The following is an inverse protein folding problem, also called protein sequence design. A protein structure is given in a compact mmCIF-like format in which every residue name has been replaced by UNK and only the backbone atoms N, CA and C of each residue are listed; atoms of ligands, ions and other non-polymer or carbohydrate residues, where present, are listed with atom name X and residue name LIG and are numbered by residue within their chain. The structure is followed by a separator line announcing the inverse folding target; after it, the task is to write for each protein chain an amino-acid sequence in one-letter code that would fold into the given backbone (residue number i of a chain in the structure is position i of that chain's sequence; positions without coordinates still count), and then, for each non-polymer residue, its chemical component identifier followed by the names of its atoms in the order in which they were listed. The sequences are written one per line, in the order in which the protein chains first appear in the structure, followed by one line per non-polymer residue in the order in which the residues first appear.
data_IF_894904630843
#
_entry.id   IF_894904630843
#
_cell.length_a   1.000
_cell.length_b   1.000
_cell.length_c   1.000
_cell.angle_alpha   90.00
_cell.angle_beta   90.00
_cell.angle_gamma   90.00
#
_symmetry.space_group_name_H-M   'P 1'
#
loop_
_entity.id
_entity.type
_entity.pdbx_description
1 polymer ?
#
# COMPACT_ATOMS: atom_id res chain seq x y z
N UNK A 1 11.14 39.64 -50.94
CA UNK A 1 11.36 38.68 -50.12
C UNK A 1 11.84 38.92 -48.66
N UNK A 2 11.02 38.66 -47.77
CA UNK A 2 10.68 38.68 -46.80
C UNK A 2 10.89 36.81 -46.33
N UNK A 3 10.97 36.16 -46.17
CA UNK A 3 11.43 34.76 -46.12
C UNK A 3 10.30 34.55 -44.27
N UNK A 4 9.30 34.34 -44.39
CA UNK A 4 8.43 33.34 -43.57
C UNK A 4 9.43 31.81 -42.38
N UNK A 5 9.45 32.25 -41.31
CA UNK A 5 9.88 31.29 -40.73
C UNK A 5 9.56 29.99 -40.28
N UNK A 6 9.68 29.15 -40.82
CA UNK A 6 9.42 27.72 -41.05
C UNK A 6 9.10 27.01 -39.58
N UNK A 7 7.58 27.14 -38.85
CA UNK A 7 7.17 26.68 -37.47
C UNK A 7 7.39 25.08 -37.97
N UNK A 8 8.61 24.46 -37.51
CA UNK A 8 8.59 23.20 -37.09
C UNK A 8 7.86 22.79 -35.79
N UNK A 9 6.62 22.02 -36.44
CA UNK A 9 5.81 21.19 -35.24
C UNK A 9 6.68 20.33 -34.93
N UNK A 10 6.99 20.63 -33.35
CA UNK A 10 7.11 19.49 -32.54
C UNK A 10 6.23 18.54 -32.41
N UNK A 11 6.51 17.61 -32.61
CA UNK A 11 5.25 16.42 -32.31
C UNK A 11 5.54 16.55 -31.10
N UNK A 12 4.14 16.96 -30.23
CA UNK A 12 4.13 16.60 -28.95
C UNK A 12 4.06 15.47 -28.57
N UNK A 13 5.06 14.30 -28.01
CA UNK A 13 5.49 13.02 -27.92
C UNK A 13 4.43 13.04 -26.85
N UNK A 14 2.99 12.04 -26.97
CA UNK A 14 2.49 11.89 -26.05
C UNK A 14 2.82 10.89 -24.76
N UNK A 15 3.25 11.74 -23.64
CA UNK A 15 3.56 11.32 -22.32
C UNK A 15 3.09 9.41 -21.92
N UNK A 16 3.63 8.89 -22.34
CA UNK A 16 3.13 7.30 -21.73
C UNK A 16 2.50 8.00 -20.41
N UNK A 17 1.71 6.99 -20.22
CA UNK A 17 0.16 6.97 -18.78
C UNK A 17 1.05 5.74 -18.13
N UNK A 18 2.18 6.30 -16.98
CA UNK A 18 2.75 5.64 -16.35
C UNK A 18 1.84 6.01 -15.28
N UNK A 19 1.68 4.47 -14.14
CA UNK A 19 1.25 4.31 -12.58
C UNK A 19 1.68 3.50 -11.62
N UNK A 20 2.16 4.40 -10.76
CA UNK A 20 2.68 3.64 -9.53
C UNK A 20 1.66 2.70 -8.75
N UNK A 21 2.06 1.72 -8.98
CA UNK A 21 1.15 0.45 -8.13
C UNK A 21 2.44 0.21 -6.95
N UNK A 22 1.69 -0.69 -5.70
CA UNK A 22 2.04 -1.19 -4.53
C UNK A 22 1.14 -2.41 -4.53
N UNK A 23 2.36 -3.80 -4.44
CA UNK A 23 2.14 -5.08 -3.79
C UNK A 23 0.79 -4.89 -2.64
N UNK A 24 -0.78 -5.40 -3.01
CA UNK A 24 -1.49 -5.61 -1.91
C UNK A 24 -0.96 -6.23 -0.81
N UNK A 25 -1.29 -6.10 0.77
CA UNK A 25 -1.05 -6.48 1.45
C UNK A 25 -1.44 -7.69 1.78
N UNK A 26 -2.54 -7.69 1.32
CA UNK A 26 -3.89 -8.95 1.30
C UNK A 26 -3.29 -10.16 0.80
N UNK A 27 -2.72 -9.51 -0.59
CA UNK A 27 -2.31 -10.74 -1.40
C UNK A 27 -1.20 -10.16 -2.58
N UNK A 28 -0.43 -11.18 -2.24
CA UNK A 28 0.86 -10.85 -3.02
C UNK A 28 1.18 -11.18 -4.50
N UNK A 29 -0.32 -11.26 -4.93
CA UNK A 29 -0.53 -11.27 -6.63
C UNK A 29 -0.85 -9.99 -7.21
N UNK A 30 -1.42 -9.53 -5.78
CA UNK A 30 -2.59 -7.94 -6.51
C UNK A 30 -1.77 -7.00 -6.18
N UNK A 31 -1.83 -6.03 -6.93
CA UNK A 31 -1.22 -4.45 -7.13
C UNK A 31 -2.50 -3.73 -6.75
N UNK A 32 -2.42 -2.47 -6.11
CA UNK A 32 -3.17 -1.77 -6.09
C UNK A 32 -2.17 -0.52 -6.25
N UNK A 33 -3.15 0.46 -6.82
CA UNK A 33 -2.57 1.48 -7.63
C UNK A 33 -2.42 3.09 -6.00
N UNK A 34 -1.34 3.40 -6.38
CA UNK A 34 -1.11 4.55 -5.44
C UNK A 34 -2.59 5.58 -5.45
N UNK A 35 -2.01 6.90 -4.21
CA UNK A 35 -3.05 8.17 -4.54
C UNK A 35 -1.98 8.74 -5.45
N UNK A 36 -3.04 9.65 -6.28
CA UNK A 36 -2.62 10.32 -7.48
C UNK A 36 -1.64 11.43 -6.38
N UNK A 37 -1.44 12.27 -5.64
CA UNK A 37 -0.09 12.46 -4.67
C UNK A 37 1.00 12.00 -4.93
N UNK A 38 0.64 11.00 -3.91
CA UNK A 38 2.04 10.05 -4.20
C UNK A 38 2.68 9.00 -5.14
N UNK A 39 1.98 9.12 -5.94
CA UNK A 39 2.47 8.77 -7.53
C UNK A 39 3.00 10.05 -8.01
N UNK A 40 2.30 11.12 -7.76
CA UNK A 40 3.49 12.70 -8.50
C UNK A 40 4.46 12.46 -8.09
N UNK A 41 4.51 12.49 -6.86
CA UNK A 41 5.93 12.07 -5.68
C UNK A 41 6.68 11.23 -6.16
N UNK A 42 6.58 10.61 -6.05
CA UNK A 42 7.38 9.04 -7.03
C UNK A 42 8.16 9.72 -8.11
N UNK A 43 7.29 9.88 -9.19
CA UNK A 43 7.37 10.28 -10.55
C UNK A 43 8.31 11.44 -10.42
N UNK A 44 8.49 12.43 -9.72
CA UNK A 44 9.09 13.55 -9.79
C UNK A 44 10.65 12.96 -9.06
N UNK A 45 10.53 12.67 -7.93
CA UNK A 45 11.81 11.79 -7.33
C UNK A 45 12.81 11.47 -7.97
N UNK A 46 11.81 10.44 -9.12
CA UNK A 46 12.57 8.83 -10.07
C UNK A 46 12.89 10.25 -11.58
N UNK A 47 12.53 11.27 -11.60
CA UNK A 47 13.09 12.39 -12.64
C UNK A 47 14.27 13.39 -12.19
N UNK A 48 14.14 13.51 -10.70
CA UNK A 48 15.67 13.78 -10.12
C UNK A 48 16.36 12.88 -9.66
N UNK A 49 16.25 11.62 -9.90
CA UNK A 49 17.37 10.48 -9.29
C UNK A 49 17.77 10.64 -7.78
N UNK A 50 16.39 10.61 -7.45
CA UNK A 50 16.32 10.34 -6.20
C UNK A 50 16.24 8.59 -5.27
N UNK A 51 17.12 8.26 -4.71
CA UNK A 51 16.81 7.02 -4.19
C UNK A 51 15.77 6.75 -3.19
N UNK A 52 15.47 7.74 -2.40
CA UNK A 52 14.36 7.35 -1.43
C UNK A 52 13.34 8.21 -1.51
N UNK A 53 11.98 7.97 -1.32
CA UNK A 53 10.93 8.75 -1.62
C UNK A 53 10.21 8.81 -0.28
N UNK A 54 9.37 9.73 0.13
CA UNK A 54 8.48 9.33 1.27
C UNK A 54 7.29 9.93 1.39
N UNK A 55 6.23 9.00 1.33
CA UNK A 55 4.93 9.06 1.33
C UNK A 55 4.04 8.60 2.80
N UNK A 56 2.70 9.31 2.17
CA UNK A 56 1.61 8.83 3.83
C UNK A 56 1.91 9.71 4.64
N UNK A 57 2.14 10.85 4.25
CA UNK A 57 2.35 11.80 5.58
C UNK A 57 3.90 11.86 5.77
N UNK A 58 4.79 10.84 5.31
CA UNK A 58 5.76 10.61 6.10
C UNK A 58 6.21 9.17 6.81
N UNK A 59 4.81 8.18 6.49
CA UNK A 59 4.26 6.93 7.39
C UNK A 59 5.05 5.94 6.35
N UNK A 60 5.18 6.28 4.96
CA UNK A 60 5.59 5.06 4.47
C UNK A 60 7.05 6.13 3.72
N UNK A 61 8.31 5.10 3.55
CA UNK A 61 9.23 5.12 2.29
C UNK A 61 9.86 4.34 1.23
N UNK A 62 9.63 4.63 0.10
CA UNK A 62 9.98 4.10 -1.06
C UNK A 62 11.10 4.18 -1.47
N UNK A 63 12.00 2.99 -1.56
CA UNK A 63 13.45 3.09 -2.22
C UNK A 63 12.79 2.72 -3.54
N UNK A 64 13.14 3.52 -4.75
CA UNK A 64 13.15 3.55 -5.75
C UNK A 64 13.80 2.35 -6.28
N UNK A 65 15.45 2.73 -6.02
CA UNK A 65 16.75 2.09 -6.66
C UNK A 65 16.21 0.76 -6.09
N UNK A 66 15.50 -0.42 -5.12
CA UNK A 66 14.75 -1.18 -4.64
C UNK A 66 13.84 -1.88 -5.26
N UNK A 67 12.94 -1.05 -5.32
CA UNK A 67 11.30 -1.14 -5.66
C UNK A 67 10.97 -1.69 -4.71
N UNK A 68 10.84 -1.05 -3.45
CA UNK A 68 10.32 -1.76 -2.25
C UNK A 68 9.92 -0.48 -1.21
N UNK A 69 9.22 -0.54 -0.76
CA UNK A 69 7.88 0.06 0.05
C UNK A 69 8.25 -0.63 1.39
N UNK A 70 8.65 0.56 2.54
CA UNK A 70 8.64 -0.44 4.37
C UNK A 70 8.28 1.14 4.63
N UNK A 71 7.35 0.85 6.14
CA UNK A 71 6.60 1.54 7.06
C UNK A 71 8.02 2.20 7.72
N UNK A 72 7.71 2.97 8.15
CA UNK A 72 9.02 3.78 9.05
C UNK A 72 8.72 4.01 10.25
N UNK A 73 7.64 3.93 10.96
CA UNK A 73 7.65 3.57 12.35
C UNK A 73 7.32 2.52 13.01
N UNK A 74 6.49 1.78 12.05
CA UNK A 74 6.78 0.20 12.48
C UNK A 74 7.26 -0.93 11.30
N UNK A 75 7.45 -2.04 12.42
CA UNK A 75 7.78 -3.15 11.75
C UNK A 75 7.13 -3.58 10.88
N UNK A 76 7.34 -3.82 9.67
CA UNK A 76 6.30 -4.81 8.24
C UNK A 76 6.73 -5.19 7.55
N UNK A 77 6.48 -6.05 6.66
CA UNK A 77 7.35 -6.96 5.36
C UNK A 77 7.64 -5.75 4.68
N UNK A 78 8.69 -5.56 3.57
CA UNK A 78 8.67 -4.56 2.52
C UNK A 78 8.07 -5.27 1.21
N UNK A 79 6.72 -4.18 1.08
CA UNK A 79 6.15 -4.53 -0.02
C UNK A 79 6.43 -3.66 -1.79
N UNK A 80 6.18 -4.39 -2.40
CA UNK A 80 7.13 -4.44 -4.04
C UNK A 80 6.26 -3.01 -4.82
N UNK A 81 7.09 -2.15 -5.12
CA UNK A 81 6.47 -0.92 -5.81
C UNK A 81 6.96 -1.15 -7.53
N UNK A 82 5.78 -0.93 -8.35
CA UNK A 82 5.79 -0.65 -9.69
C UNK A 82 5.55 0.48 -10.58
N UNK A 83 6.32 0.79 -11.40
CA UNK A 83 6.22 1.83 -12.38
C UNK A 83 5.43 1.00 -13.10
N UNK A 84 3.82 0.97 -13.14
CA UNK A 84 3.86 -0.11 -14.75
C UNK A 84 3.00 0.83 -15.63
N UNK A 85 3.37 0.17 -17.05
CA UNK A 85 2.79 0.87 -18.57
C UNK A 85 1.92 -0.49 -18.72
N UNK A 86 2.01 -1.12 -18.63
CA UNK A 86 1.33 -2.39 -19.53
C UNK A 86 0.91 -2.95 -18.41
N UNK A 87 -0.56 -3.92 -18.62
CA UNK A 87 -1.10 -4.53 -17.82
C UNK A 87 -1.45 -5.88 -18.57
N UNK A 88 -1.88 -7.10 -17.88
CA UNK A 88 -2.45 -8.64 -18.53
C UNK A 88 -3.33 -8.72 -17.64
N UNK A 89 -4.53 -9.21 -18.05
CA UNK A 89 -5.89 -9.78 -17.73
C UNK A 89 -5.38 -11.50 -17.18
N UNK A 90 -5.27 -11.49 -15.72
CA UNK A 90 -5.11 -12.32 -14.71
C UNK A 90 -6.01 -13.80 -15.43
N UNK A 91 -5.77 -15.24 -15.89
CA UNK A 91 -6.75 -15.96 -16.45
C UNK A 91 -7.11 -16.26 -14.58
N UNK A 92 -6.56 -16.44 -13.36
CA UNK A 92 -7.13 -17.09 -12.50
C UNK A 92 -7.84 -15.87 -11.39
N UNK A 93 -7.79 -14.82 -11.63
CA UNK A 93 -8.83 -13.74 -10.41
C UNK A 93 -9.74 -12.75 -11.93
N UNK A 94 -8.80 -12.74 -12.89
CA UNK A 94 -9.78 -11.44 -13.94
C UNK A 94 -9.40 -10.41 -13.86
N UNK A 95 -8.63 -9.95 -12.82
CA UNK A 95 -8.02 -8.98 -12.77
C UNK A 95 -6.80 -8.29 -13.14
N UNK A 96 -6.80 -7.29 -13.36
CA UNK A 96 -5.83 -6.92 -14.77
C UNK A 96 -3.62 -6.57 -13.09
N UNK A 97 -3.07 -7.43 -13.98
CA UNK A 97 -2.28 -6.80 -13.03
C UNK A 97 -0.50 -6.55 -13.87
N UNK A 98 0.23 -5.99 -13.54
CA UNK A 98 0.62 -5.17 -14.21
C UNK A 98 2.60 -6.13 -14.32
N UNK A 99 2.78 -6.09 -15.99
CA UNK A 99 3.94 -6.44 -16.44
C UNK A 99 5.40 -6.11 -15.33
N UNK A 100 5.98 -6.67 -15.53
CA UNK A 100 7.84 -5.94 -14.87
C UNK A 100 8.02 -5.03 -15.77
N UNK A 101 8.74 -3.62 -15.15
CA UNK A 101 8.94 -3.01 -15.82
C UNK A 101 9.85 -2.97 -17.25
N UNK A 102 10.59 -3.90 -16.89
CA UNK A 102 11.48 -4.07 -18.39
C UNK A 102 10.66 -5.12 -19.18
N UNK A 103 9.45 -5.70 -18.67
CA UNK A 103 8.76 -5.68 -20.19
C UNK A 103 7.80 -4.83 -20.39
N UNK A 104 7.32 -3.89 -19.86
CA UNK A 104 6.55 -3.02 -19.96
C UNK A 104 7.78 -1.92 -21.03
N UNK A 105 8.63 -2.00 -20.41
CA UNK A 105 9.51 -1.15 -21.34
C UNK A 105 9.90 -1.91 -22.72
N UNK A 106 9.90 -3.33 -22.83
CA UNK A 106 9.84 -4.16 -23.95
C UNK A 106 8.83 -3.78 -25.00
N UNK A 107 8.02 -3.85 -24.38
CA UNK A 107 6.06 -3.50 -24.30
C UNK A 107 5.72 -2.77 -25.22
N UNK A 108 6.39 -1.73 -24.69
CA UNK A 108 6.39 -0.25 -25.40
C UNK A 108 7.22 0.20 -26.46
N UNK A 109 8.46 -0.55 -26.58
CA UNK A 109 9.13 -0.01 -27.65
C UNK A 109 8.56 -1.39 -28.94
N UNK A 110 7.69 -2.03 -28.67
CA UNK A 110 7.18 -3.03 -29.68
C UNK A 110 5.95 -2.00 -30.35
N UNK A 111 4.76 -1.64 -29.16
CA UNK A 111 4.23 -0.87 -29.22
C UNK A 111 4.62 0.40 -30.68
N UNK A 112 5.53 1.07 -30.12
CA UNK A 112 6.15 2.07 -30.80
C UNK A 112 6.62 1.72 -32.12
N UNK A 113 7.30 0.93 -32.43
CA UNK A 113 7.68 0.08 -34.07
C UNK A 113 6.23 -0.24 -34.63
N UNK A 114 5.11 -0.61 -34.07
CA UNK A 114 4.11 -1.09 -35.14
C UNK A 114 3.26 0.14 -35.29
N UNK A 115 3.20 1.06 -34.02
CA UNK A 115 2.22 2.25 -34.53
C UNK A 115 3.11 3.31 -35.63
N UNK A 116 4.61 3.40 -36.17
CA UNK A 116 5.84 3.72 -36.81
C UNK A 116 5.08 2.74 -38.05
N UNK A 117 5.00 1.43 -38.31
CA UNK A 117 4.87 0.90 -39.58
C UNK A 117 3.48 0.91 -39.86
N UNK A 118 2.24 1.12 -38.88
CA UNK A 118 0.90 1.95 -39.52
C UNK A 118 0.70 0.25 -40.46
N UNK A 119 0.84 -0.56 -40.06
CA UNK A 119 0.73 -2.27 -40.36
C UNK A 119 0.99 -3.24 -39.49
N UNK A 120 0.41 -4.55 -39.23
CA UNK A 120 1.00 -5.69 -38.56
C UNK A 120 1.87 -6.52 -39.69
N UNK A 121 3.11 -6.98 -39.28
CA UNK A 121 3.73 -7.66 -39.82
C UNK A 121 3.37 -8.97 -39.66
N UNK A 122 3.36 -10.06 -40.28
CA UNK A 122 3.00 -11.15 -40.55
C UNK A 122 3.82 -12.46 -39.28
N UNK A 123 5.15 -11.85 -38.98
CA UNK A 123 5.70 -12.05 -38.12
C UNK A 123 6.30 -11.21 -36.89
N UNK A 124 5.24 -10.39 -36.20
CA UNK A 124 5.84 -9.54 -35.12
C UNK A 124 5.90 -10.15 -33.77
N UNK A 125 6.36 -10.44 -33.31
CA UNK A 125 6.38 -11.13 -32.01
C UNK A 125 7.33 -10.66 -30.78
N UNK A 126 7.11 -10.68 -29.81
CA UNK A 126 7.92 -9.93 -28.71
C UNK A 126 7.73 -11.05 -27.68
N UNK A 127 9.28 -11.77 -27.19
CA UNK A 127 9.03 -12.54 -26.16
C UNK A 127 9.11 -11.69 -24.87
N UNK A 128 8.74 -12.19 -23.77
CA UNK A 128 8.96 -11.37 -22.77
C UNK A 128 9.79 -12.32 -21.46
N UNK A 129 10.24 -11.42 -20.53
CA UNK A 129 11.19 -11.89 -19.60
C UNK A 129 10.98 -13.54 -19.33
N UNK A 130 9.79 -13.97 -18.90
CA UNK A 130 9.52 -15.53 -18.82
C UNK A 130 9.46 -16.27 -19.81
N UNK A 131 10.12 -16.23 -20.70
CA UNK A 131 9.74 -17.05 -22.35
C UNK A 131 8.75 -17.76 -22.26
N UNK A 132 7.74 -17.60 -21.23
CA UNK A 132 7.04 -18.30 -21.82
C UNK A 132 5.46 -17.34 -22.63
N UNK A 133 5.58 -16.35 -22.36
CA UNK A 133 4.40 -15.52 -23.02
C UNK A 133 4.80 -14.83 -24.15
N UNK A 134 4.87 -14.37 -25.45
CA UNK A 134 4.40 -13.47 -26.32
C UNK A 134 3.77 -12.11 -26.44
N UNK A 135 4.29 -11.32 -26.59
CA UNK A 135 3.28 -10.21 -27.48
C UNK A 135 2.86 -10.29 -28.70
N UNK A 136 1.96 -10.11 -29.33
CA UNK A 136 1.53 -10.48 -30.89
C UNK A 136 0.71 -9.52 -31.69
N UNK A 137 1.18 -8.75 -32.74
CA UNK A 137 0.35 -7.59 -33.16
C UNK A 137 -1.03 -8.60 -34.44
N UNK A 138 -1.74 -8.13 -34.10
CA UNK A 138 -2.63 -8.74 -35.47
C UNK A 138 -3.95 -7.43 -36.28
N UNK A 139 -3.85 -7.93 -36.93
CA UNK A 139 -4.30 -6.64 -38.36
C UNK A 139 -6.08 -7.38 -37.65
N UNK A 140 -6.90 -6.18 -37.16
CA UNK A 140 -8.57 -6.91 -36.99
C UNK A 140 -9.00 -5.40 -37.87
N UNK A 141 -10.08 -5.94 -37.99
CA UNK A 141 -11.58 -4.74 -38.70
C UNK A 141 -12.13 -4.24 -37.57
N UNK A 142 -12.23 -2.62 -38.11
CA UNK A 142 -13.23 -2.16 -36.66
C UNK A 142 -14.51 -2.70 -35.83
N UNK A 143 -15.14 -3.59 -36.77
CA UNK A 143 -16.02 -4.49 -36.21
C UNK A 143 -15.79 -5.50 -35.54
N UNK A 144 -14.51 -6.35 -35.76
CA UNK A 144 -14.01 -6.81 -34.51
C UNK A 144 -13.27 -6.57 -33.55
N UNK A 145 -13.10 -5.38 -33.22
CA UNK A 145 -12.33 -4.64 -32.43
C UNK A 145 -13.68 -4.18 -31.52
N UNK A 146 -14.89 -3.72 -32.15
CA UNK A 146 -15.67 -3.66 -31.39
C UNK A 146 -16.40 -4.49 -30.66
N UNK A 147 -16.53 -5.48 -31.24
CA UNK A 147 -17.12 -6.80 -30.54
C UNK A 147 -16.61 -7.36 -29.33
N UNK A 148 -14.89 -7.38 -29.94
CA UNK A 148 -13.82 -7.68 -28.25
C UNK A 148 -14.08 -6.75 -27.32
N UNK A 149 -14.86 -6.10 -27.51
CA UNK A 149 -14.68 -4.68 -26.02
C UNK A 149 -13.63 -4.23 -25.97
N UNK A 150 -13.71 -2.60 -26.70
CA UNK A 150 -12.77 -1.65 -26.48
C UNK A 150 -12.35 -1.48 -25.17
N UNK A 151 -12.78 -1.55 -24.38
CA UNK A 151 -12.49 -1.51 -23.05
C UNK A 151 -11.10 -2.71 -22.17
N UNK A 152 -11.28 -3.88 -23.59
CA UNK A 152 -10.35 -5.01 -22.29
C UNK A 152 -9.17 -5.12 -23.17
N UNK A 153 -8.90 -4.80 -24.08
CA UNK A 153 -7.41 -4.87 -25.30
C UNK A 153 -6.58 -3.57 -26.04
N UNK A 154 -5.33 -3.41 -25.39
CA UNK A 154 -4.63 -2.04 -26.74
C UNK A 154 -4.96 -2.27 -27.99
N UNK A 155 -5.60 -1.14 -28.65
CA UNK A 155 -5.74 -1.20 -30.51
C UNK A 155 -4.94 0.06 -30.45
N UNK A 156 -4.37 -0.42 -31.46
CA UNK A 156 -3.69 0.66 -32.78
C UNK A 156 -4.64 0.92 -34.23
N UNK A 157 -4.98 2.30 -33.97
CA UNK A 157 -5.54 3.04 -35.01
C UNK A 157 -4.97 3.40 -36.02
N UNK A 158 -5.23 3.53 -37.49
CA UNK A 158 -4.43 3.83 -38.05
C UNK A 158 -5.44 4.10 -39.51
N UNK A 159 -5.36 5.87 -40.28
CA UNK A 159 -6.00 5.54 -41.43
C UNK A 159 -5.25 4.60 -42.45
N UNK A 160 -6.38 4.66 -43.10
CA UNK A 160 -5.34 3.64 -44.30
C UNK A 160 -5.50 4.59 -45.33
N UNK A 161 -4.12 4.46 -45.99
CA UNK A 161 -3.64 5.25 -46.93
C UNK A 161 -4.45 4.52 -48.18
N UNK A 162 -5.40 5.38 -48.75
CA UNK A 162 -5.87 4.82 -50.30
C UNK A 162 -4.91 5.78 -51.05
N UNK A 163 -3.78 4.92 -52.38
CA UNK A 163 -2.47 5.37 -52.76
C UNK A 163 -3.35 6.47 -53.57
N UNK A 164 -2.27 7.81 -53.44
CA UNK A 164 -2.24 8.98 -54.42
C UNK A 164 -2.11 8.22 -55.44
N UNK A 165 -2.60 7.88 -56.86
CA UNK A 165 -1.83 7.32 -57.93
C UNK A 165 -2.57 8.96 -58.29
N UNK A 166 -1.44 9.46 -59.25
CA UNK A 166 -1.19 10.92 -59.92
C UNK A 166 -1.99 10.26 -61.21
N UNK A 167 -3.22 10.35 -61.57
CA UNK A 167 -3.80 10.17 -63.35
C UNK A 167 -3.94 11.88 -63.53
N UNK A 168 -2.83 11.63 -64.68
CA UNK A 168 -3.29 13.07 -65.54
C UNK A 168 -4.19 12.92 -66.38
N UNK A 169 -4.27 14.02 -66.14
CA UNK A 169 -6.06 14.64 -66.97
C UNK A 169 -5.49 14.74 -68.74
N UNK A 170 -6.45 13.36 -69.12
CA UNK A 170 -6.77 13.69 -70.43
C UNK A 170 -7.85 14.04 -70.84
N UNK A 171 -8.56 15.12 -71.33
CA UNK A 171 -9.52 15.78 -71.60
C UNK A 171 -9.91 15.41 -73.19
N UNK A 172 -11.78 14.96 -73.42
CA UNK A 172 -12.25 14.40 -73.92
C UNK A 172 -13.80 14.23 -73.76
N UNK A 173 -14.78 15.05 -74.60
CA UNK A 173 -16.37 15.08 -74.09
C UNK A 173 -17.06 14.48 -74.61
N UNK A 174 -17.99 14.60 -73.72
CA UNK A 174 -19.52 13.94 -74.14
C UNK A 174 -19.87 12.24 -73.48
N UNK A 175 -21.24 12.47 -73.72
CA UNK A 175 -22.76 12.38 -73.28
C UNK A 175 -23.65 11.64 -72.33
N UNK A 176 -24.65 12.40 -72.08
CA UNK A 176 -25.70 12.32 -70.57
C UNK A 176 -26.35 10.79 -71.03
N UNK A 177 -26.25 9.72 -70.09
CA UNK A 177 -27.65 9.48 -69.63
C UNK A 177 -27.73 9.16 -68.66
N UNK A 178 -29.23 8.77 -67.81
CA UNK A 178 -29.23 7.68 -66.65
C UNK A 178 -28.56 7.69 -65.36
N UNK A 179 -29.16 8.37 -64.03
CA UNK A 179 -29.34 8.13 -62.84
C UNK A 179 -29.20 6.63 -62.37
N UNK A 180 -28.18 6.70 -62.06
CA UNK A 180 -27.94 5.72 -60.37
C UNK A 180 -27.99 6.37 -59.00
N UNK A 181 -27.91 6.52 -58.39
CA UNK A 181 -27.76 7.44 -56.93
C UNK A 181 -26.44 6.26 -56.42
N UNK A 182 -24.95 6.28 -57.12
CA UNK A 182 -24.05 6.10 -56.06
C UNK A 182 -23.85 6.77 -54.75
N UNK A 183 -23.82 6.05 -54.14
CA UNK A 183 -23.14 6.38 -52.48
C UNK A 183 -22.15 7.14 -52.50
N UNK A 184 -21.63 8.10 -51.80
CA UNK A 184 -20.30 8.83 -51.54
C UNK A 184 -19.70 7.36 -51.47
N UNK A 185 -18.41 7.42 -52.43
CA UNK A 185 -17.24 6.40 -51.97
C UNK A 185 -17.27 5.97 -50.15
N UNK A 186 -17.37 4.91 -49.83
CA UNK A 186 -17.70 5.05 -48.11
C UNK A 186 -15.75 5.43 -47.78
N UNK A 187 -15.22 6.40 -47.07
CA UNK A 187 -14.24 6.45 -46.86
C UNK A 187 -13.45 5.31 -46.60
N UNK A 188 -12.50 4.98 -46.85
CA UNK A 188 -11.88 3.73 -46.50
C UNK A 188 -11.65 3.49 -45.07
N UNK A 189 -12.31 2.49 -44.45
CA UNK A 189 -12.11 2.14 -43.38
C UNK A 189 -11.18 1.98 -42.27
N UNK A 190 -10.93 2.67 -41.08
CA UNK A 190 -10.03 2.82 -40.76
C UNK A 190 -9.08 1.29 -40.15
N UNK A 191 -7.78 1.09 -40.56
CA UNK A 191 -7.49 -0.23 -40.23
C UNK A 191 -6.53 0.02 -38.83
N UNK A 192 -7.01 -1.43 -38.31
CA UNK A 192 -6.46 -1.65 -37.28
C UNK A 192 -5.90 -2.33 -36.49
N UNK A 193 -4.54 -2.65 -35.30
CA UNK A 193 -3.93 -3.49 -35.23
C UNK A 193 -4.03 -3.62 -33.29
N UNK A 194 -4.30 -5.08 -33.21
CA UNK A 194 -4.71 -5.36 -31.93
C UNK A 194 -3.73 -5.95 -30.94
N UNK A 195 -3.18 -5.45 -29.87
CA UNK A 195 -1.78 -6.77 -29.53
C UNK A 195 -3.04 -7.16 -28.39
N UNK A 196 -2.01 -8.42 -28.47
CA UNK A 196 -2.43 -9.68 -27.49
C UNK A 196 -1.17 -10.36 -27.19
N UNK A 197 -1.54 -10.95 -25.93
CA UNK A 197 -0.30 -11.84 -25.57
C UNK A 197 -0.96 -13.28 -25.85
N UNK A 198 0.19 -13.92 -25.97
CA UNK A 198 -0.15 -15.58 -26.24
C UNK A 198 0.58 -16.14 -25.25
N UNK A 199 0.44 -16.91 -24.82
CA UNK A 199 0.97 -18.36 -23.67
C UNK A 199 1.17 -18.93 -24.43
N UNK A 200 2.80 -20.00 -24.60
CA UNK A 200 3.38 -20.55 -25.66
C UNK A 200 3.39 -22.12 -24.75
N UNK A 201 2.55 -23.00 -25.13
CA UNK A 201 2.65 -24.36 -24.94
C UNK A 201 3.05 -25.08 -25.81
N UNK A 202 3.86 -26.19 -25.20
CA UNK A 202 4.94 -27.14 -25.79
C UNK A 202 4.00 -27.97 -26.76
N UNK A 203 2.46 -28.03 -26.84
CA UNK A 203 1.57 -28.57 -27.71
C UNK A 203 0.96 -27.43 -28.48
N UNK A 204 1.30 -26.16 -28.60
CA UNK A 204 0.96 -25.17 -29.57
C UNK A 204 -0.60 -24.61 -29.43
N UNK A 205 -1.05 -25.73 -28.26
CA UNK A 205 -2.39 -24.72 -27.25
C UNK A 205 -2.56 -23.84 -26.70
N UNK A 206 -1.97 -22.93 -26.87
CA UNK A 206 -1.82 -21.56 -26.66
C UNK A 206 -3.00 -20.86 -26.30
N UNK A 207 -3.50 -20.56 -24.72
CA UNK A 207 -4.06 -19.43 -24.43
C UNK A 207 -3.88 -17.73 -24.45
N UNK A 208 -4.97 -17.05 -25.40
CA UNK A 208 -4.88 -15.47 -25.47
C UNK A 208 -4.98 -15.09 -24.04
N UNK A 209 -4.62 -13.86 -23.65
CA UNK A 209 -4.71 -12.92 -22.84
C UNK A 209 -4.70 -11.37 -23.14
N UNK A 210 -5.57 -10.53 -22.49
CA UNK A 210 -5.83 -9.89 -23.12
C UNK A 210 -4.67 -8.35 -22.38
N UNK A 211 -4.22 -7.65 -23.19
CA UNK A 211 -3.57 -6.93 -22.44
C UNK A 211 -3.73 -5.12 -22.43
N UNK A 212 -3.53 -4.07 -21.65
CA UNK A 212 -4.09 -2.74 -21.82
C UNK A 212 -2.43 -1.55 -21.53
N UNK A 213 -2.62 -1.44 -22.27
CA UNK A 213 -1.68 -0.34 -22.19
C UNK A 213 -1.98 0.99 -21.48
N UNK A 214 -1.46 1.71 -20.25
CA UNK A 214 -2.24 3.10 -19.59
C UNK A 214 -2.85 1.96 -18.25
N UNK A 215 -3.72 3.20 -17.68
CA UNK A 215 -4.54 2.72 -16.70
C UNK A 215 -5.72 1.83 -17.15
N UNK A 216 -5.80 0.82 -16.07
CA UNK A 216 -6.65 -0.44 -16.14
C UNK A 216 -8.39 -0.15 -15.32
N UNK A 217 -8.03 1.38 -14.88
CA UNK A 217 -8.64 2.01 -13.73
C UNK A 217 -9.21 2.81 -14.20
N UNK A 218 -9.57 2.80 -15.43
CA UNK A 218 -10.29 4.00 -15.97
C UNK A 218 -11.96 3.91 -15.91
N UNK A 219 -12.96 4.27 -14.68
CA UNK A 219 -14.09 4.50 -14.52
C UNK A 219 -14.62 3.39 -13.42
N UNK A 220 -13.98 3.79 -12.05
CA UNK A 220 -14.45 3.75 -10.86
C UNK A 220 -14.07 4.95 -10.42
N UNK A 221 -14.75 5.96 -10.66
CA UNK A 221 -14.39 7.11 -9.83
C UNK A 221 -14.16 6.86 -8.47
N UNK A 222 -12.57 7.57 -8.65
CA UNK A 222 -11.78 7.77 -7.18
C UNK A 222 -13.10 8.29 -6.10
N UNK A 223 -13.28 7.31 -5.45
CA UNK A 223 -14.20 7.54 -3.94
C UNK A 223 -14.10 9.34 -3.65
N UNK A 224 -14.94 9.64 -3.37
CA UNK A 224 -15.35 11.54 -3.81
C UNK A 224 -14.88 11.54 -2.29
N UNK A 225 -14.11 11.11 -1.95
CA UNK A 225 -13.25 11.43 -0.57
C UNK A 225 -11.72 11.62 -0.18
N UNK A 226 -11.37 11.04 -1.25
CA UNK A 226 -9.30 11.17 -1.52
C UNK A 226 -9.13 12.42 -1.31
N UNK A 227 -9.54 13.18 -2.02
CA UNK A 227 -9.13 14.88 -2.16
C UNK A 227 -8.89 15.32 -0.80
N UNK A 228 -9.35 15.51 0.00
CA UNK A 228 -9.29 15.96 1.25
C UNK A 228 -8.07 15.51 2.40
N UNK A 229 -7.95 14.02 1.39
CA UNK A 229 -6.53 13.31 2.46
C UNK A 229 -5.29 13.84 1.40
N UNK A 230 -5.18 14.35 0.61
CA UNK A 230 -3.96 14.72 -0.35
C UNK A 230 -3.47 16.01 0.40
N UNK A 231 -4.36 17.03 0.68
CA UNK A 231 -4.03 18.29 1.60
C UNK A 231 -3.79 17.87 2.99
N UNK A 232 -3.58 16.74 3.44
CA UNK A 232 -3.39 16.19 5.13
C UNK A 232 -1.65 16.21 4.91
N UNK A 233 -0.69 15.89 3.61
CA UNK A 233 0.24 15.74 3.67
C UNK A 233 1.02 16.64 3.62
N UNK A 234 0.91 18.12 2.92
CA UNK A 234 1.55 19.56 3.11
C UNK A 234 1.41 20.34 4.25
N UNK A 235 0.87 19.99 5.13
CA UNK A 235 0.18 20.88 6.48
C UNK A 235 1.68 20.36 7.51
N UNK A 236 2.03 21.18 8.16
CA UNK A 236 2.95 21.20 9.29
C UNK A 236 2.07 20.65 10.27
N UNK A 237 3.24 19.59 11.65
CA UNK A 237 2.25 18.77 12.25
C UNK A 237 2.47 19.83 13.76
N UNK A 238 1.45 20.02 13.85
CA UNK A 238 1.39 21.13 15.39
C UNK A 238 1.15 20.33 16.76
N UNK A 239 0.20 18.32 16.69
CA UNK A 239 0.60 18.40 17.42
C UNK A 239 0.63 16.62 16.79
N UNK A 240 1.49 15.49 18.05
CA UNK A 240 1.43 14.44 17.97
C UNK A 240 0.89 14.08 18.70
N UNK A 241 0.06 12.72 18.68
CA UNK A 241 -0.77 11.92 18.93
C UNK A 241 -0.16 10.02 19.08
N UNK A 242 0.67 9.95 19.97
CA UNK A 242 0.76 8.28 20.11
C UNK A 242 -0.19 7.58 20.64
N UNK A 243 -0.52 6.49 20.42
CA UNK A 243 -1.62 5.71 20.49
C UNK A 243 -0.61 4.17 20.82
N UNK A 244 -1.06 3.47 22.03
CA UNK A 244 -0.70 2.73 22.30
C UNK A 244 -2.09 1.52 22.63
N UNK A 245 -2.05 -0.06 21.10
CA UNK A 245 -2.79 -0.21 21.38
C UNK A 245 -2.86 -1.09 22.66
N UNK A 246 -4.46 -2.09 22.78
CA UNK A 246 -4.88 -3.14 24.14
C UNK A 246 -4.68 -4.57 23.96
N UNK A 247 -5.27 -5.59 24.53
CA UNK A 247 -5.34 -6.26 24.50
C UNK A 247 -5.80 -6.85 23.58
N UNK A 248 -5.36 -7.94 22.53
CA UNK A 248 -5.96 -8.48 21.57
C UNK A 248 -5.39 -8.37 20.19
N UNK A 249 -4.24 -7.50 19.87
CA UNK A 249 -4.03 -6.73 19.06
C UNK A 249 -3.98 -8.10 17.36
N UNK A 250 -2.99 -9.17 17.90
CA UNK A 250 -2.44 -10.45 17.67
C UNK A 250 -4.24 -11.15 17.02
N UNK A 251 -4.89 -10.96 17.52
CA UNK A 251 -6.28 -11.50 17.36
C UNK A 251 -6.90 -10.85 16.24
N UNK A 252 -6.66 -9.78 16.53
CA UNK A 252 -7.81 -8.77 15.96
C UNK A 252 -7.51 -8.48 14.10
N UNK A 253 -6.14 -8.28 14.35
CA UNK A 253 -5.28 -8.64 12.76
C UNK A 253 -5.15 -9.86 11.58
N UNK A 254 -5.71 -10.88 12.43
CA UNK A 254 -6.00 -11.85 12.03
C UNK A 254 -7.26 -11.61 10.78
N UNK A 255 -6.37 -12.55 9.39
CA UNK A 255 -7.85 -12.12 8.63
C UNK A 255 -8.99 -12.98 9.18
N UNK A 256 -9.16 -13.73 10.08
CA UNK A 256 -10.12 -14.49 10.61
C UNK A 256 -11.33 -14.13 11.24
N UNK A 257 -10.76 -12.60 11.67
CA UNK A 257 -11.83 -11.76 12.07
C UNK A 257 -11.41 -10.55 11.34
N UNK A 258 -13.28 -10.09 11.10
CA UNK A 258 -13.29 -9.08 9.81
C UNK A 258 -13.15 -7.67 10.94
N UNK A 259 -12.20 -7.70 12.23
CA UNK A 259 -11.94 -5.88 12.17
C UNK A 259 -11.05 -5.55 11.77
N UNK A 260 -11.37 -4.18 11.42
CA UNK A 260 -9.88 -3.45 10.96
C UNK A 260 -8.82 -3.75 11.99
N UNK A 261 -8.04 -3.38 11.82
CA UNK A 261 -6.76 -4.11 12.40
C UNK A 261 -6.22 -2.07 12.85
N UNK A 262 -5.61 -2.59 14.23
CA UNK A 262 -5.40 -1.22 15.17
C UNK A 262 -4.93 -0.20 14.43
N UNK A 263 -3.90 -0.36 12.96
CA UNK A 263 -3.02 0.69 12.29
C UNK A 263 -4.56 1.44 11.96
N UNK A 264 -5.47 0.62 10.92
CA UNK A 264 -6.65 0.81 10.09
C UNK A 264 -7.76 1.70 11.30
N UNK A 265 -7.67 1.75 12.25
CA UNK A 265 -8.55 2.20 13.51
C UNK A 265 -7.90 3.72 14.02
N UNK A 266 -6.69 3.43 13.85
CA UNK A 266 -5.38 4.45 14.08
C UNK A 266 -6.12 5.45 12.78
N UNK A 267 -5.37 5.21 11.70
CA UNK A 267 -5.51 5.86 10.78
C UNK A 267 -6.71 6.46 10.13
N UNK A 268 -7.86 5.71 10.93
CA UNK A 268 -9.52 6.26 10.62
C UNK A 268 -9.68 6.82 11.80
N UNK A 269 -8.93 7.12 13.20
CA UNK A 269 -9.20 8.03 13.43
C UNK A 269 -8.40 9.47 13.46
N UNK A 270 -7.48 9.17 13.11
CA UNK A 270 -6.54 10.42 12.22
C UNK A 270 -7.37 11.18 11.15
N UNK A 271 -8.09 10.56 10.19
CA UNK A 271 -8.84 11.24 8.95
C UNK A 271 -10.39 11.79 9.28
N UNK A 272 -10.92 11.60 10.18
CA UNK A 272 -12.11 11.81 11.34
C UNK A 272 -11.59 13.19 11.81
N UNK A 273 -10.24 12.86 12.30
CA UNK A 273 -10.02 14.31 13.42
C UNK A 273 -9.73 15.43 12.15
N UNK A 274 -8.88 15.06 11.31
CA UNK A 274 -8.78 16.10 10.46
C UNK A 274 -10.43 16.60 9.75
N UNK A 275 -11.39 15.30 9.63
CA UNK A 275 -12.22 15.95 8.78
C UNK A 275 -13.08 17.10 10.06
N UNK A 276 -12.66 16.88 11.34
CA UNK A 276 -13.51 17.61 12.03
C UNK A 276 -13.07 19.19 12.11
N UNK A 277 -11.64 19.00 12.43
CA UNK A 277 -10.89 20.05 12.22
C UNK A 277 -10.85 20.86 11.30
N UNK A 278 -11.19 20.70 9.78
CA UNK A 278 -11.61 21.45 8.60
C UNK A 278 -12.75 21.97 8.51
N UNK A 279 -14.24 20.89 9.16
CA UNK A 279 -15.05 21.63 9.26
C UNK A 279 -15.24 22.32 10.52
N UNK A 280 -14.72 22.44 11.46
CA UNK A 280 -14.64 23.76 12.83
C UNK A 280 -14.28 24.63 12.50
N UNK A 281 -12.67 24.75 11.73
CA UNK A 281 -11.41 25.70 12.33
C UNK A 281 -11.07 25.86 10.74
N UNK A 282 -11.45 26.41 9.53
CA UNK A 282 -10.76 26.06 7.91
C UNK A 282 -9.68 27.07 8.03
N UNK A 283 -9.61 28.13 8.81
CA UNK A 283 -8.69 28.69 8.48
C UNK A 283 -6.93 28.05 9.39
N UNK A 284 -7.47 26.74 9.91
CA UNK A 284 -5.98 26.27 10.46
C UNK A 284 -5.43 25.17 9.37
N UNK A 285 -4.40 25.47 9.00
CA UNK A 285 -3.37 24.78 7.99
C UNK A 285 -2.54 23.95 8.63
N UNK A 286 -2.66 23.43 9.85
CA UNK A 286 -1.88 22.24 10.76
C UNK A 286 -2.80 21.10 10.75
N UNK A 287 -1.83 19.92 10.89
CA UNK A 287 -2.61 18.62 10.93
C UNK A 287 -1.73 18.19 12.51
N UNK A 288 -2.66 17.60 12.73
CA UNK A 288 -2.77 16.42 13.94
C UNK A 288 -1.83 14.67 13.66
N UNK A 289 -0.91 14.67 13.71
CA UNK A 289 -0.45 13.11 13.11
C UNK A 289 -0.86 11.92 14.59
N UNK A 290 -1.34 11.10 13.76
CA UNK A 290 -1.90 9.99 14.79
C UNK A 290 -0.11 8.69 14.35
N UNK A 291 0.59 8.18 15.68
CA UNK A 291 1.27 7.44 15.44
C UNK A 291 0.90 6.23 16.34
N UNK A 292 0.69 4.50 15.48
CA UNK A 292 0.23 3.19 16.77
C UNK A 292 1.62 3.10 17.04
N UNK A 293 1.32 2.96 18.22
CA UNK A 293 2.29 2.11 19.14
C UNK A 293 2.72 0.63 19.46
N UNK A 294 2.78 -0.01 18.49
CA UNK A 294 2.91 -1.58 18.59
C UNK A 294 4.37 -2.29 19.91
N UNK A 295 3.39 -3.09 20.70
CA UNK A 295 4.01 -3.77 21.41
C UNK A 295 3.71 -4.90 21.86
N UNK A 296 2.60 -6.15 20.99
CA UNK A 296 2.50 -7.38 21.33
C UNK A 296 3.55 -8.15 20.57
N UNK A 297 4.11 -7.80 19.40
CA UNK A 297 5.04 -8.83 18.69
C UNK A 297 6.47 -8.92 19.07
N UNK A 298 7.06 -7.50 20.02
CA UNK A 298 7.93 -7.23 20.37
C UNK A 298 8.16 -8.16 21.77
N UNK A 299 6.75 -8.08 22.44
CA UNK A 299 6.97 -9.09 23.94
C UNK A 299 6.77 -10.51 23.65
N UNK A 300 6.11 -11.21 22.44
CA UNK A 300 5.59 -12.08 21.88
C UNK A 300 6.93 -13.06 21.39
N UNK A 301 7.50 -12.42 20.20
CA UNK A 301 8.14 -12.36 19.64
C UNK A 301 9.60 -13.40 20.17
N UNK A 302 9.57 -13.42 21.52
CA UNK A 302 10.88 -13.82 22.09
C UNK A 302 11.04 -14.74 23.05
N UNK A 303 9.97 -15.23 23.33
CA UNK A 303 9.42 -16.68 24.12
C UNK A 303 9.06 -17.65 23.11
N UNK A 304 9.14 -18.26 22.50
CA UNK A 304 8.20 -19.18 21.54
C UNK A 304 7.53 -20.59 22.45
N UNK A 305 9.02 -20.83 23.23
CA UNK A 305 8.82 -22.15 24.59
C UNK A 305 8.07 -22.26 25.56
N UNK A 306 7.46 -20.74 25.78
CA UNK A 306 6.01 -20.73 26.53
C UNK A 306 5.01 -20.90 25.85
N UNK A 307 4.88 -20.13 25.02
CA UNK A 307 3.56 -20.73 23.92
C UNK A 307 3.41 -22.13 23.66
N UNK A 308 4.72 -23.02 23.17
CA UNK A 308 4.42 -24.30 23.19
C UNK A 308 4.12 -24.84 24.06
N UNK A 309 4.43 -24.30 25.55
CA UNK A 309 4.16 -25.07 27.02
C UNK A 309 2.95 -24.91 27.00
N UNK A 310 1.68 -23.48 26.73
CA UNK A 310 0.73 -23.64 27.24
C UNK A 310 -0.17 -23.93 25.86
N UNK A 311 0.35 -24.10 24.76
CA UNK A 311 -0.16 -25.44 24.11
C UNK A 311 -0.87 -26.74 24.07
N UNK A 312 0.52 -27.50 25.18
CA UNK A 312 0.18 -28.73 25.28
C UNK A 312 -0.95 -29.12 26.07
N UNK A 313 -0.85 -27.56 27.51
CA UNK A 313 -1.91 -27.50 28.60
C UNK A 313 -3.45 -27.03 28.14
N UNK A 314 -3.63 -26.62 26.53
CA UNK A 314 -5.35 -26.32 26.45
C UNK A 314 -5.65 -27.22 25.53
N UNK A 315 -6.69 -27.59 26.00
CA UNK A 315 -7.48 -29.23 25.36
C UNK A 315 -7.57 -29.01 23.88
N UNK A 316 -7.90 -29.91 22.77
CA UNK A 316 -7.74 -29.73 21.80
C UNK A 316 -9.21 -29.52 21.44
N UNK A 317 -10.00 -29.61 21.56
CA UNK A 317 -11.64 -29.84 21.47
C UNK A 317 -12.29 -28.26 21.42
N UNK A 318 -11.72 -27.43 22.03
CA UNK A 318 -12.12 -25.68 21.94
C UNK A 318 -11.13 -24.90 21.41
N UNK A 319 -11.38 -25.13 19.89
CA UNK A 319 -10.16 -24.20 19.02
C UNK A 319 -10.42 -22.70 19.48
N UNK A 320 -12.08 -22.35 19.51
CA UNK A 320 -11.91 -21.16 19.51
C UNK A 320 -11.53 -20.33 20.81
N UNK A 321 -12.02 -20.79 21.81
CA UNK A 321 -11.63 -20.71 22.99
C UNK A 321 -10.19 -20.50 23.57
N UNK A 322 -9.41 -21.29 23.13
CA UNK A 322 -7.94 -21.34 23.13
C UNK A 322 -7.60 -20.44 22.64
N UNK A 323 -7.97 -19.80 21.51
CA UNK A 323 -7.36 -18.78 19.84
C UNK A 323 -7.88 -17.61 21.14
N UNK A 324 -9.22 -17.17 21.40
CA UNK A 324 -9.43 -15.84 22.43
C UNK A 324 -8.86 -16.43 23.96
N UNK A 325 -8.17 -17.29 24.37
CA UNK A 325 -7.57 -17.36 26.40
C UNK A 325 -6.04 -16.67 25.34
N UNK A 326 -5.19 -17.26 24.11
CA UNK A 326 -4.35 -17.49 24.10
C UNK A 326 -3.91 -15.56 23.84
N UNK A 327 -4.69 -15.00 22.32
CA UNK A 327 -4.54 -13.72 22.32
C UNK A 327 -5.13 -12.49 22.85
N UNK A 328 -5.98 -12.44 24.05
CA UNK A 328 -6.49 -11.65 24.57
C UNK A 328 -6.44 -12.10 26.45
N UNK A 329 -6.62 -13.56 27.03
CA UNK A 329 -6.65 -13.32 28.40
C UNK A 329 -5.12 -13.63 28.72
N UNK A 330 -4.08 -13.77 27.86
CA UNK A 330 -3.01 -13.62 28.03
C UNK A 330 -2.12 -12.83 28.37
N UNK A 331 -2.31 -11.63 27.73
CA UNK A 331 -2.36 -10.27 27.90
C UNK A 331 -2.22 -9.84 29.24
N UNK A 332 -3.30 -9.86 29.29
CA UNK A 332 -4.30 -9.58 30.93
C UNK A 332 -3.39 -10.06 32.02
N UNK A 333 -2.87 -11.72 32.07
CA UNK A 333 -2.24 -12.45 32.89
C UNK A 333 -0.79 -12.52 33.17
N UNK A 334 -0.42 -12.06 32.10
CA UNK A 334 0.82 -11.94 31.70
C UNK A 334 1.00 -10.00 32.54
N UNK A 335 0.19 -9.77 32.17
CA UNK A 335 0.53 -8.10 32.92
C UNK A 335 0.03 -8.09 34.16
N UNK A 336 -0.72 -8.98 34.97
CA UNK A 336 -1.33 -9.28 36.20
C UNK A 336 0.33 -10.36 36.95
N UNK A 337 1.20 -10.26 36.04
CA UNK A 337 2.19 -11.10 36.64
C UNK A 337 3.39 -10.04 36.88
N UNK A 338 4.04 -9.82 38.07
CA UNK A 338 5.36 -8.69 38.11
C UNK A 338 6.22 -8.85 37.69
N UNK A 339 7.19 -9.87 36.84
CA UNK A 339 8.18 -10.19 36.25
C UNK A 339 7.72 -9.68 34.38
N UNK A 340 6.53 -10.15 34.38
CA UNK A 340 6.07 -10.14 32.94
C UNK A 340 5.24 -8.38 32.63
N UNK A 341 4.53 -7.75 33.32
CA UNK A 341 4.34 -6.68 33.61
C UNK A 341 5.33 -5.79 33.65
N UNK A 342 6.67 -5.62 33.84
CA UNK A 342 7.96 -5.11 33.87
C UNK A 342 8.54 -5.43 32.71
N UNK A 343 8.32 -6.01 31.59
CA UNK A 343 8.71 -6.52 30.69
C UNK A 343 7.76 -5.88 29.33
N UNK A 344 6.27 -5.78 29.84
CA UNK A 344 5.81 -5.37 28.92
C UNK A 344 5.65 -3.45 28.97
N UNK A 345 5.89 -2.73 30.44
CA UNK A 345 6.22 -1.52 30.41
C UNK A 345 7.42 -1.35 29.70
N UNK A 346 8.61 -2.04 29.90
CA UNK A 346 9.95 -1.70 29.80
C UNK A 346 9.47 -1.69 27.70
N UNK A 347 8.90 -2.60 27.43
CA UNK A 347 9.07 -2.74 25.68
C UNK A 347 8.27 -1.74 25.10
N UNK A 348 6.90 -1.29 25.69
CA UNK A 348 5.70 0.14 25.53
C UNK A 348 6.74 1.28 25.41
N UNK A 349 7.85 1.47 26.78
CA UNK A 349 8.72 3.13 27.09
C UNK A 349 9.27 2.79 25.78
N UNK A 350 9.90 1.68 25.34
CA UNK A 350 11.13 1.76 24.32
C UNK A 350 10.23 1.59 23.34
N UNK A 351 9.76 1.12 22.92
CA UNK A 351 8.54 1.90 21.42
C UNK A 351 8.37 2.99 21.06
N UNK A 352 7.52 3.54 22.49
CA UNK A 352 7.17 4.78 22.81
C UNK A 352 8.11 5.97 21.87
N UNK A 353 9.28 5.86 22.99
CA UNK A 353 10.62 6.54 23.09
C UNK A 353 11.30 6.65 21.08
N UNK A 354 11.18 5.08 20.54
CA UNK A 354 11.75 5.38 19.49
C UNK A 354 10.48 5.49 18.49
N UNK A 355 9.52 5.54 18.51
CA UNK A 355 9.00 5.78 17.47
C UNK A 355 8.81 7.97 17.87
N UNK A 356 8.85 8.23 18.71
CA UNK A 356 9.08 9.55 19.23
C UNK A 356 10.96 9.78 18.62
N UNK A 357 11.62 9.31 18.67
CA UNK A 357 13.02 9.42 18.00
C UNK A 357 12.64 9.92 16.81
N UNK A 358 11.95 8.50 15.97
CA UNK A 358 12.27 8.83 14.96
C UNK A 358 10.90 9.99 14.11
N UNK A 359 10.00 10.22 14.83
CA UNK A 359 9.13 11.81 14.11
C UNK A 359 9.74 12.59 14.86
N UNK A 360 10.89 13.39 15.79
CA UNK A 360 11.89 13.49 15.98
C UNK A 360 12.96 14.51 15.20
N UNK A 361 13.35 13.02 14.76
CA UNK A 361 14.30 13.39 13.22
C UNK A 361 14.23 13.59 12.02
N UNK A 362 12.91 13.57 11.58
CA UNK A 362 12.11 13.68 10.44
C UNK A 362 11.63 15.22 10.68
N UNK A 363 11.42 15.40 11.53
CA UNK A 363 10.01 16.77 12.35
C UNK A 363 11.22 17.90 13.33
N UNK A 364 12.50 18.03 12.70
CA UNK A 364 13.78 18.61 13.73
C UNK A 364 12.69 20.42 14.19
N UNK A 365 11.94 20.73 13.05
CA UNK A 365 11.35 21.88 13.69
C UNK A 365 10.23 21.54 14.84
N UNK A 366 9.68 20.44 14.57
CA UNK A 366 8.54 20.35 15.88
C UNK A 366 8.54 21.35 16.68
N UNK A 367 7.61 21.77 17.45
CA UNK A 367 7.48 22.56 18.53
C UNK A 367 6.52 22.27 19.15
N UNK A 368 5.83 21.24 18.39
CA UNK A 368 4.25 21.14 18.82
C UNK A 368 4.11 20.28 20.18
N UNK A 369 2.78 19.96 20.58
CA UNK A 369 2.57 19.62 21.76
C UNK A 369 2.38 17.60 21.99
N UNK A 370 2.72 16.84 22.49
CA UNK A 370 2.48 15.91 22.50
C UNK A 370 1.20 15.19 23.28
N UNK A 371 0.41 14.55 22.75
CA UNK A 371 -0.38 13.57 23.55
C UNK A 371 -0.30 12.05 23.51
N UNK A 372 -0.77 11.21 24.66
CA UNK A 372 -0.94 9.90 24.61
C UNK A 372 -2.42 9.41 24.31
N UNK A 373 -2.53 8.53 23.48
CA UNK A 373 -4.04 7.75 24.16
C UNK A 373 -3.83 6.25 24.25
N UNK A 374 -4.26 5.86 25.11
CA UNK A 374 -3.92 4.26 25.27
C UNK A 374 -5.44 3.18 25.11
N UNK A 375 -5.47 2.57 24.49
CA UNK A 375 -6.62 1.42 24.49
C UNK A 375 -6.90 0.39 25.38
N UNK A 376 -8.01 0.20 26.29
CA UNK A 376 -8.03 -1.07 26.68
C UNK A 376 -6.93 -0.94 27.99
N UNK A 377 -6.28 -2.19 27.96
CA UNK A 377 -4.82 -2.29 28.95
C UNK A 377 -3.42 -1.20 28.31
N UNK A 378 -4.06 -0.63 27.20
CA UNK A 378 -2.92 0.58 26.74
C UNK A 378 -2.82 1.56 27.30
N UNK A 379 -4.22 1.88 28.08
CA UNK A 379 -4.71 2.98 29.21
C UNK A 379 -3.94 2.47 30.62
N UNK A 380 -4.06 1.77 30.91
CA UNK A 380 -3.22 0.81 31.76
C UNK A 380 -1.86 0.89 32.07
N UNK A 381 -1.61 0.42 31.22
CA UNK A 381 0.54 0.49 30.71
C UNK A 381 0.73 1.79 30.53
N UNK A 382 0.46 2.85 30.35
CA UNK A 382 0.26 4.31 29.90
C UNK A 382 0.28 4.54 31.42
N UNK A 383 -0.80 4.68 32.29
CA UNK A 383 -0.97 5.21 33.45
C UNK A 383 -0.19 4.72 34.84
N UNK A 384 0.40 3.43 34.04
CA UNK A 384 1.69 3.26 35.28
C UNK A 384 2.85 3.34 34.49
N UNK A 385 3.08 3.86 33.33
CA UNK A 385 3.92 4.49 32.73
C UNK A 385 4.79 5.83 33.51
N UNK A 386 3.56 6.74 33.49
CA UNK A 386 3.23 7.79 33.42
C UNK A 386 3.70 8.55 35.00
N UNK A 387 2.64 7.22 35.78
CA UNK A 387 2.73 7.64 37.35
C UNK A 387 4.07 7.28 37.88
N UNK A 388 5.07 6.09 37.34
CA UNK A 388 6.11 6.12 37.80
C UNK A 388 7.64 6.64 37.11
N UNK A 389 7.00 7.68 36.04
CA UNK A 389 8.42 8.81 35.44
C UNK A 389 8.94 9.18 37.00
N UNK A 390 10.65 8.68 36.50
CA UNK A 390 11.93 9.05 37.89
C UNK A 390 11.52 10.23 37.32
N UNK A 391 11.24 11.70 38.08
CA UNK A 391 11.94 12.90 37.85
C UNK A 391 13.36 13.19 37.83
N UNK A 392 13.88 12.89 36.64
CA UNK A 392 15.26 13.36 36.92
C UNK A 392 15.88 14.22 37.51
N UNK A 393 16.55 13.67 38.97
CA UNK A 393 17.12 15.02 40.02
C UNK A 393 18.01 16.07 38.79
N UNK A 394 17.78 17.39 38.36
CA UNK A 394 18.62 18.30 37.79
C UNK A 394 18.67 17.90 36.01
N UNK A 395 18.43 18.20 35.36
CA UNK A 395 18.84 18.64 33.68
C UNK A 395 17.08 19.54 33.57
N UNK A 396 17.81 21.05 32.87
CA UNK A 396 18.22 21.75 32.37
C UNK A 396 19.89 21.12 31.37
N UNK A 397 18.85 20.65 30.38
CA UNK A 397 19.91 20.02 29.12
C UNK A 397 20.47 18.76 29.11
N UNK A 398 20.79 18.07 27.85
CA UNK A 398 22.00 17.38 27.49
C UNK A 398 21.54 15.71 27.53
N UNK A 399 20.73 15.15 26.58
CA UNK A 399 21.49 13.81 26.40
C UNK A 399 21.22 12.94 27.08
N UNK A 400 20.36 12.01 26.91
CA UNK A 400 20.04 10.45 26.81
C UNK A 400 20.56 9.01 27.43
N UNK A 401 19.72 9.00 28.47
CA UNK A 401 19.56 7.31 28.30
C UNK A 401 18.51 7.24 28.67
N UNK A 402 17.53 5.87 27.93
CA UNK A 402 16.11 5.44 28.15
C UNK A 402 16.12 5.13 29.84
N UNK A 403 14.60 5.67 30.76
CA UNK A 403 14.56 5.38 31.58
C UNK A 403 14.15 4.21 32.22
N UNK A 404 15.21 3.36 33.11
CA UNK A 404 14.56 1.75 33.37
C UNK A 404 13.45 2.57 35.04
N UNK A 405 12.27 2.06 34.61
CA UNK A 405 11.34 1.88 35.28
C UNK A 405 10.88 0.97 36.50
N UNK A 406 11.95 0.38 37.08
CA UNK A 406 12.22 -0.65 37.83
C UNK A 406 11.07 -0.53 38.99
N UNK A 407 9.52 -1.28 38.45
CA UNK A 407 9.10 -1.70 39.96
C UNK A 407 9.37 -2.49 41.19
N UNK A 408 9.75 -1.68 42.17
CA UNK A 408 9.88 -2.34 43.36
C UNK A 408 9.20 -3.42 43.87
N UNK A 409 9.43 -4.77 44.61
CA UNK A 409 8.86 -5.40 44.83
C UNK A 409 7.73 -5.22 46.27
N UNK A 410 6.46 -5.39 46.61
CA UNK A 410 6.19 -5.48 48.12
C UNK A 410 6.71 -5.88 48.96
N UNK A 411 7.20 -5.35 50.05
CA UNK A 411 7.75 -6.31 51.15
C UNK A 411 6.94 -7.49 51.34
N UNK A 412 7.79 -8.55 51.71
CA UNK A 412 7.20 -10.00 51.69
C UNK A 412 6.27 -9.68 53.35
N UNK A 413 5.92 -10.51 53.45
CA UNK A 413 4.70 -10.45 55.07
C UNK A 413 5.34 -11.08 56.32
N UNK A 414 6.18 -10.87 56.99
CA UNK A 414 6.53 -11.51 57.95
C UNK A 414 6.08 -12.75 58.73
N UNK A 415 6.92 -13.73 58.74
CA UNK A 415 6.53 -14.65 59.29
C UNK A 415 5.41 -14.81 60.35
N UNK A 416 4.41 -15.39 60.57
CA UNK A 416 3.76 -15.22 62.14
C UNK A 416 5.17 -16.12 62.83
N UNK A 417 4.73 -14.65 64.31
CA UNK A 417 5.11 -15.79 65.55
C UNK A 417 4.67 -16.59 66.25
N UNK A 418 5.22 -17.69 66.61
CA UNK A 418 4.64 -19.07 67.19
C UNK A 418 4.07 -18.73 68.28
N UNK A 419 3.08 -18.78 68.61
CA UNK A 419 2.20 -18.72 69.88
C UNK A 419 2.62 -19.75 70.86
N UNK A 420 2.68 -19.45 72.07
CA UNK A 420 2.93 -20.45 73.40
C UNK A 420 2.16 -21.33 74.01
N UNK A 421 2.45 -22.63 74.51
CA UNK A 421 1.64 -23.95 74.18
C UNK A 421 0.68 -23.79 75.31
N UNK A 422 -0.38 -23.56 74.87
CA UNK A 422 -1.88 -24.06 75.92
C UNK A 422 -1.71 -25.65 76.70
N UNK A 423 -1.50 -25.28 77.78
CA UNK A 423 -1.72 -26.24 79.35
C UNK A 423 -3.11 -26.80 78.80
N UNK A 424 -3.52 -27.79 78.95
CA UNK A 424 -4.92 -28.19 79.15
C UNK A 424 -4.60 -28.80 80.83
N UNK A 425 -6.08 -29.04 81.31
CA UNK A 425 -6.15 -29.14 82.83
C UNK A 425 -6.87 -31.15 82.37
N UNK A 426 -6.54 -31.73 82.94
CA UNK A 426 -6.91 -33.16 83.42
C UNK A 426 -8.32 -33.24 83.65
N UNK A 427 -8.85 -34.40 83.26
CA UNK A 427 -9.92 -34.84 83.41
C UNK A 427 -10.44 -35.66 84.40
N UNK A 428 -11.42 -35.68 85.53
CA UNK A 428 -11.21 -36.56 86.31
C UNK A 428 -12.02 -38.03 86.39
N UNK A 429 -11.71 -39.34 86.31
CA UNK A 429 -12.51 -40.75 85.96
C UNK A 429 -12.31 -41.02 87.66
N UNK A 430 -13.50 -41.97 87.88
CA UNK A 430 -14.08 -43.19 87.54
C UNK A 430 -15.57 -43.35 87.25
#
# INVERSE_FOLDING_TARGET
MAEQPEKEKEEEKEKAPYVWMVQSEKDVMHYEPFRDMDSELLEAALARDESNVLLDGGRQEVSLDLRLMTPVYWAQRPRKVIRALWFFKSSKTGNWEPYSEADSASAESFYGSIKALKQAPEQCELFLSDGAHKLVAKETSPAAALLTGLSDTTIIEYASMSGEQDTEEELSPRSSTSSEATSPPLSPAPQMVRLSIVQQRHDGSGGRRAVLRGLPYVAQSSPQGLSSMDEEQDMPVEHLVLVVHGIGEALFSRDDFSSPSFRDSVRSMAALTLKQQMQKYPDVKTRIEFLPIEWYRAVHGTNPGFVDTLQSLTLPSLTRLRQFNHDVMMDIMYYMSPPYKQKIVNTVTHSLNAVHHKFMQRNPDFNGSISLIGFSLGSIILFDILSNQKTAPGRDAEACEAPDVSFRDPPSPEPPTPEPPTTEPPTPEP
#
